data_IF_194239884020
#
_entry.id   IF_194239884020
#
_cell.length_a   1.000
_cell.length_b   1.000
_cell.length_c   1.000
_cell.angle_alpha   90.00
_cell.angle_beta   90.00
_cell.angle_gamma   90.00
#
_symmetry.space_group_name_H-M   'P 1'
#
loop_
_entity.id
_entity.type
_entity.pdbx_description
1 polymer ?
#
# COMPACT_ATOMS: atom_id res chain seq x y z
N UNK A 1 -20.67 11.15 -32.24
CA UNK A 1 -19.48 11.51 -32.43
C UNK A 1 -18.36 11.94 -31.56
N UNK A 2 -19.58 12.74 -30.58
CA UNK A 2 -18.73 13.36 -29.18
C UNK A 2 -18.79 11.38 -28.40
N UNK A 3 -18.98 10.92 -28.36
CA UNK A 3 -18.74 9.65 -27.60
C UNK A 3 -17.28 8.90 -27.72
N UNK A 4 -16.98 8.82 -29.08
CA UNK A 4 -15.28 8.68 -29.74
C UNK A 4 -14.12 8.97 -28.29
N UNK A 5 -14.15 10.49 -28.60
CA UNK A 5 -13.15 11.53 -27.48
C UNK A 5 -13.81 11.22 -26.08
N UNK A 6 -14.51 10.94 -25.89
CA UNK A 6 -15.17 10.41 -24.56
C UNK A 6 -14.81 9.51 -24.06
N UNK A 7 -14.69 7.99 -24.72
CA UNK A 7 -14.18 6.77 -24.83
C UNK A 7 -12.60 6.97 -24.63
N UNK A 8 -11.99 7.88 -25.30
CA UNK A 8 -10.36 7.34 -25.22
C UNK A 8 -9.54 8.77 -24.03
N UNK A 9 -11.06 9.54 -23.77
CA UNK A 9 -10.16 9.86 -22.73
C UNK A 9 -10.67 9.32 -21.38
N UNK A 10 -11.83 7.95 -21.53
CA UNK A 10 -11.63 7.11 -20.05
C UNK A 10 -10.62 6.08 -20.03
N UNK A 11 -10.22 5.80 -21.65
CA UNK A 11 -9.48 5.11 -21.74
C UNK A 11 -7.97 5.32 -20.56
N UNK A 12 -7.20 6.40 -21.28
CA UNK A 12 -6.49 6.98 -20.81
C UNK A 12 -6.20 7.10 -19.17
N UNK A 13 -7.64 7.85 -18.94
CA UNK A 13 -7.44 8.13 -17.44
C UNK A 13 -7.42 6.65 -16.72
N UNK A 14 -8.23 5.56 -17.25
CA UNK A 14 -8.31 4.49 -16.69
C UNK A 14 -6.95 3.73 -16.29
N UNK A 15 -6.01 4.06 -17.43
CA UNK A 15 -4.37 3.75 -17.69
C UNK A 15 -3.89 4.19 -16.58
N UNK A 16 -3.94 5.59 -16.73
CA UNK A 16 -2.98 6.48 -15.75
C UNK A 16 -3.65 5.96 -13.83
N UNK A 17 -4.92 5.59 -13.59
CA UNK A 17 -4.92 5.56 -12.36
C UNK A 17 -4.50 3.73 -12.27
N UNK A 18 -4.85 2.88 -13.17
CA UNK A 18 -4.08 1.70 -12.93
C UNK A 18 -2.52 1.63 -12.33
N UNK A 19 -1.75 2.60 -13.44
CA UNK A 19 -0.41 2.59 -13.17
C UNK A 19 0.24 3.28 -11.48
N UNK A 20 -0.75 4.54 -11.72
CA UNK A 20 -0.69 4.46 -10.30
C UNK A 20 -0.85 3.80 -8.74
N UNK A 21 -2.36 2.89 -8.83
CA UNK A 21 -2.02 2.20 -8.28
C UNK A 21 -1.62 0.57 -8.14
N UNK A 22 -0.89 0.49 -9.71
CA UNK A 22 0.07 -0.28 -9.33
C UNK A 22 1.25 0.21 -8.79
N UNK A 23 1.85 1.49 -8.73
CA UNK A 23 3.11 2.06 -7.83
C UNK A 23 2.54 1.85 -6.51
N UNK A 24 1.52 2.11 -5.83
CA UNK A 24 1.20 2.44 -3.85
C UNK A 24 0.76 1.18 -4.12
N UNK A 25 1.09 -0.19 -4.99
CA UNK A 25 0.52 -1.05 -4.38
C UNK A 25 2.23 -2.09 -3.92
N UNK A 26 3.10 -1.73 -5.25
CA UNK A 26 4.25 -2.13 -4.89
C UNK A 26 4.69 -0.84 -3.46
N UNK A 27 4.67 -0.26 -3.26
CA UNK A 27 5.71 0.53 -2.16
C UNK A 27 4.95 0.24 -1.19
N UNK A 28 3.71 -0.61 -0.59
CA UNK A 28 2.66 -1.14 0.51
C UNK A 28 3.62 -2.52 0.74
N UNK A 29 3.87 -3.42 -0.52
CA UNK A 29 4.56 -4.46 -0.89
C UNK A 29 6.08 -4.02 -0.07
N UNK A 30 6.65 -3.05 -0.63
CA UNK A 30 8.26 -3.23 -0.06
C UNK A 30 8.35 -2.08 1.26
N UNK A 31 7.74 -1.83 1.70
CA UNK A 31 7.44 -1.05 3.04
C UNK A 31 7.14 -2.36 3.94
N UNK A 32 6.39 -3.58 3.73
CA UNK A 32 5.98 -4.83 4.36
C UNK A 32 7.19 -5.46 4.12
N UNK A 33 7.81 -5.65 3.36
CA UNK A 33 9.40 -6.35 2.62
C UNK A 33 10.00 -5.73 4.18
N UNK A 34 10.46 -4.68 4.43
CA UNK A 34 11.23 -3.76 5.42
C UNK A 34 11.02 -4.23 6.47
N UNK A 35 9.98 -4.33 6.79
CA UNK A 35 9.28 -4.64 8.37
C UNK A 35 9.82 -6.15 8.75
N UNK A 36 9.43 -6.94 7.56
CA UNK A 36 9.93 -8.66 7.99
C UNK A 36 11.34 -8.67 8.34
N UNK A 37 12.09 -7.79 7.35
CA UNK A 37 13.83 -7.65 6.92
C UNK A 37 14.15 -7.31 8.60
N UNK A 38 13.43 -5.94 9.14
CA UNK A 38 14.15 -5.84 10.80
C UNK A 38 13.59 -6.80 11.68
N UNK A 39 12.67 -7.29 11.11
CA UNK A 39 12.46 -8.33 12.40
C UNK A 39 12.84 -9.83 12.31
N UNK A 40 13.45 -10.24 11.51
CA UNK A 40 14.63 -10.96 11.04
C UNK A 40 16.04 -10.33 11.33
N UNK A 41 16.11 -9.43 11.37
CA UNK A 41 17.46 -9.14 11.62
C UNK A 41 17.64 -8.63 13.47
N UNK A 42 16.17 -9.38 14.21
CA UNK A 42 16.53 -8.95 15.47
C UNK A 42 15.95 -7.80 16.15
N UNK A 43 16.13 -6.46 15.83
CA UNK A 43 16.21 -5.18 15.89
C UNK A 43 14.71 -4.47 16.08
N UNK A 44 14.04 -5.01 17.26
CA UNK A 44 12.77 -4.66 17.72
C UNK A 44 12.48 -3.15 17.56
N UNK A 45 13.67 -2.10 17.81
CA UNK A 45 13.13 -0.76 17.48
C UNK A 45 13.21 -0.44 15.85
N UNK A 46 14.25 -1.27 15.43
CA UNK A 46 14.18 -0.79 13.80
C UNK A 46 12.76 -1.52 13.17
N UNK A 47 12.41 -2.09 13.77
CA UNK A 47 10.98 -3.27 13.44
C UNK A 47 9.86 -2.45 13.95
N UNK A 48 9.79 -1.87 14.70
CA UNK A 48 8.53 -0.54 15.23
C UNK A 48 8.80 0.76 13.87
N UNK A 49 9.94 1.37 14.35
CA UNK A 49 10.47 2.18 12.46
C UNK A 49 9.16 1.73 11.92
N UNK A 50 10.02 0.64 11.18
CA UNK A 50 9.30 0.29 9.87
C UNK A 50 7.89 -0.28 10.03
N UNK A 51 7.70 -0.37 10.98
CA UNK A 51 6.01 -0.67 11.06
C UNK A 51 5.18 0.45 10.88
N UNK A 52 5.95 1.67 11.54
CA UNK A 52 4.59 3.08 11.74
C UNK A 52 5.46 3.23 9.68
N UNK A 53 6.42 3.22 9.52
CA UNK A 53 6.19 4.12 8.17
C UNK A 53 5.37 3.10 7.05
N UNK A 54 5.38 1.29 7.27
CA UNK A 54 4.34 0.91 6.69
C UNK A 54 3.06 0.96 6.62
N UNK A 55 2.85 1.42 8.12
CA UNK A 55 1.31 1.67 8.62
C UNK A 55 0.93 3.26 7.95
N UNK A 56 1.70 4.13 7.48
CA UNK A 56 1.14 5.60 7.11
C UNK A 56 1.33 4.99 5.73
N UNK A 57 2.06 3.91 4.94
CA UNK A 57 2.09 4.12 3.72
C UNK A 57 0.39 3.23 3.36
N UNK A 58 0.13 2.07 3.96
CA UNK A 58 -1.16 1.38 3.98
C UNK A 58 -1.86 2.68 4.10
N UNK A 59 -2.42 3.21 5.03
CA UNK A 59 -3.27 4.54 5.16
C UNK A 59 -3.19 5.22 4.04
N UNK A 60 -2.17 5.23 3.45
CA UNK A 60 -2.82 6.83 2.24
C UNK A 60 -2.84 5.87 1.06
N UNK A 61 -2.55 4.68 1.02
CA UNK A 61 -2.98 3.72 0.02
C UNK A 61 -4.49 4.05 -0.05
N UNK A 62 -4.71 3.50 1.40
CA UNK A 62 -6.53 3.30 1.39
C UNK A 62 -7.26 5.05 1.14
N UNK A 63 -6.45 6.07 1.72
CA UNK A 63 -7.33 7.52 1.74
C UNK A 63 -6.87 7.43 -0.24
N UNK A 64 -6.35 6.90 -1.13
CA UNK A 64 -6.21 6.81 -2.73
C UNK A 64 -7.32 6.18 -2.86
N UNK A 65 -7.91 5.53 -2.44
CA UNK A 65 -8.78 4.24 -2.99
C UNK A 65 -7.66 2.94 -3.28
N UNK A 66 -7.04 2.74 -3.49
CA UNK A 66 -6.26 1.35 -3.80
C UNK A 66 -6.78 0.58 -2.87
N UNK A 67 -6.58 0.75 -1.43
CA UNK A 67 -6.94 -0.43 -0.38
C UNK A 67 -8.25 -0.36 0.01
N UNK A 68 -9.70 -1.11 0.03
CA UNK A 68 -10.57 -0.89 1.20
C UNK A 68 -10.19 -0.51 2.63
N UNK A 69 -10.90 -0.13 3.39
CA UNK A 69 -9.99 0.32 4.86
C UNK A 69 -10.14 -1.14 5.90
N UNK A 70 -10.81 -2.53 5.22
CA UNK A 70 -10.88 -3.33 5.49
C UNK A 70 -9.87 -4.29 5.44
N UNK A 71 -9.64 -4.19 4.03
CA UNK A 71 -8.08 -4.80 3.73
C UNK A 71 -6.88 -4.36 4.60
N UNK A 72 -7.02 -3.14 4.93
CA UNK A 72 -5.80 -2.22 5.31
C UNK A 72 -5.81 -2.84 6.96
N UNK A 73 -6.88 -2.71 7.26
CA UNK A 73 -6.97 -3.00 8.73
C UNK A 73 -6.55 -4.54 9.33
N UNK A 74 -6.51 -5.15 8.23
CA UNK A 74 -6.27 -6.92 8.29
C UNK A 74 -4.61 -6.74 8.11
N UNK A 75 -4.14 -5.55 7.26
CA UNK A 75 -2.76 -5.64 6.50
C UNK A 75 -2.27 -5.51 8.15
N UNK A 76 -2.50 -4.05 8.45
CA UNK A 76 -2.17 -3.31 9.93
C UNK A 76 -1.68 -4.41 11.31
N UNK A 77 -3.35 -5.31 11.31
CA UNK A 77 -3.20 -6.37 12.34
C UNK A 77 -2.36 -7.16 12.11
N UNK A 78 -2.33 -7.91 11.03
CA UNK A 78 -1.36 -9.07 10.87
C UNK A 78 0.43 -8.17 11.17
N UNK A 79 0.68 -7.29 10.91
CA UNK A 79 2.09 -6.54 10.78
C UNK A 79 2.34 -6.50 12.67
N UNK A 80 1.30 -5.94 13.25
CA UNK A 80 1.25 -5.80 14.91
C UNK A 80 1.53 -6.84 15.23
N UNK A 81 1.10 -7.97 14.87
CA UNK A 81 0.97 -9.90 15.56
C UNK A 81 2.42 -9.86 15.24
N UNK A 82 3.42 -9.42 14.52
CA UNK A 82 4.67 -10.36 14.01
C UNK A 82 5.58 -8.90 14.84
N UNK A 83 4.98 -7.92 15.30
CA UNK A 83 6.00 -7.51 16.19
C UNK A 83 5.79 -7.86 17.91
N UNK A 84 4.38 -8.24 18.17
CA UNK A 84 4.40 -8.66 19.58
C UNK A 84 4.97 -10.45 19.95
N UNK A 85 4.87 -10.93 18.71
CA UNK A 85 5.60 -11.92 18.76
C UNK A 85 7.34 -12.08 19.18
#
# INVERSE_FOLDING_TARGET
MANIKSAKKRILVSRTRADRNKAIRSGVKTAIKKVYAAIETGDKEAAKAELTAATKTIEMATSKGVYHKNNAARKKSALSKLLAD
#
